data_IF_999320693075
#
_entry.id   IF_999320693075
#
_cell.length_a   1.000
_cell.length_b   1.000
_cell.length_c   1.000
_cell.angle_alpha   90.00
_cell.angle_beta   90.00
_cell.angle_gamma   90.00
#
_symmetry.space_group_name_H-M   'P 1'
#
loop_
_entity.id
_entity.type
_entity.pdbx_description
1 polymer ?
#
# COMPACT_ATOMS: atom_id res chain seq x y z
N UNK A 1 52.14 16.90 -33.36
CA UNK A 1 51.74 16.17 -32.26
C UNK A 1 50.70 17.09 -31.57
N UNK A 2 49.64 16.58 -31.41
CA UNK A 2 48.48 17.10 -30.40
C UNK A 2 46.61 16.55 -30.33
N UNK A 3 46.92 15.33 -31.02
CA UNK A 3 45.38 15.02 -31.20
C UNK A 3 45.59 13.74 -29.71
N UNK A 4 46.41 13.14 -29.22
CA UNK A 4 46.06 12.42 -27.91
C UNK A 4 45.68 13.03 -26.83
N UNK A 5 46.03 14.81 -26.31
CA UNK A 5 45.52 15.09 -25.07
C UNK A 5 43.85 15.80 -25.15
N UNK A 6 43.22 15.79 -26.31
CA UNK A 6 42.21 15.74 -26.26
C UNK A 6 41.42 14.77 -26.12
N UNK A 7 41.61 13.57 -26.26
CA UNK A 7 40.92 11.90 -25.90
C UNK A 7 41.02 11.81 -24.59
N UNK A 8 41.74 12.28 -23.57
CA UNK A 8 41.98 11.89 -22.31
C UNK A 8 41.07 12.99 -21.39
N UNK A 9 41.24 14.26 -21.81
CA UNK A 9 40.19 15.16 -21.24
C UNK A 9 38.98 14.86 -21.66
N UNK A 10 38.21 13.96 -22.41
CA UNK A 10 37.20 13.75 -22.90
C UNK A 10 36.71 12.63 -22.52
N UNK A 11 37.46 12.06 -22.10
CA UNK A 11 37.65 10.65 -21.27
C UNK A 11 37.14 11.34 -19.78
N UNK A 12 38.01 11.92 -19.27
CA UNK A 12 37.76 12.25 -17.93
C UNK A 12 36.70 12.82 -17.40
N UNK A 13 36.54 14.28 -18.51
CA UNK A 13 35.05 14.67 -18.05
C UNK A 13 33.62 13.86 -18.22
N UNK A 14 33.59 12.06 -19.17
CA UNK A 14 32.14 12.06 -19.46
C UNK A 14 32.45 11.20 -18.40
N UNK A 15 33.89 10.69 -17.58
CA UNK A 15 33.59 10.02 -16.40
C UNK A 15 33.11 10.47 -15.00
N UNK A 16 33.09 11.51 -15.31
CA UNK A 16 33.40 12.78 -14.16
C UNK A 16 31.61 12.99 -14.18
N UNK A 17 30.93 13.13 -15.02
CA UNK A 17 29.80 13.45 -15.40
C UNK A 17 28.82 12.07 -15.11
N UNK A 18 29.31 11.08 -15.51
CA UNK A 18 28.60 9.23 -15.12
C UNK A 18 28.46 9.04 -13.64
N UNK A 19 29.76 9.77 -12.77
CA UNK A 19 29.74 9.73 -11.59
C UNK A 19 28.79 10.30 -10.59
N UNK A 20 28.56 11.52 -11.40
CA UNK A 20 27.17 12.89 -10.73
C UNK A 20 26.21 12.50 -10.94
N UNK A 21 26.00 11.69 -11.48
CA UNK A 21 24.56 11.25 -12.23
C UNK A 21 24.22 9.87 -11.26
N UNK A 22 25.69 9.00 -11.16
CA UNK A 22 25.48 7.61 -10.44
C UNK A 22 25.14 8.04 -8.46
N UNK A 23 25.46 9.31 -7.98
CA UNK A 23 25.82 9.47 -6.93
C UNK A 23 24.24 10.23 -6.61
N UNK A 24 23.74 11.07 -7.53
CA UNK A 24 22.13 11.57 -7.66
C UNK A 24 21.01 10.64 -7.30
N UNK A 25 21.41 9.67 -8.44
CA UNK A 25 20.52 8.32 -8.42
C UNK A 25 20.38 7.81 -6.52
N UNK A 26 21.30 7.98 -6.12
CA UNK A 26 21.70 7.18 -4.54
C UNK A 26 21.08 7.62 -3.53
N UNK A 27 21.03 9.45 -3.50
CA UNK A 27 20.47 10.25 -2.48
C UNK A 27 19.24 9.87 -2.07
N UNK A 28 18.06 8.93 -2.75
CA UNK A 28 16.73 9.74 -3.03
C UNK A 28 15.94 8.34 -2.12
N UNK A 29 16.43 8.02 -1.25
CA UNK A 29 15.15 7.14 -0.42
C UNK A 29 15.45 7.28 1.15
N UNK A 30 15.15 8.08 1.97
CA UNK A 30 15.28 8.38 3.38
C UNK A 30 13.43 8.09 3.35
N UNK A 31 13.07 6.69 3.20
CA UNK A 31 11.69 6.51 3.79
C UNK A 31 11.55 6.93 5.20
N UNK A 32 11.53 7.69 5.84
CA UNK A 32 11.62 8.01 7.17
C UNK A 32 9.71 9.38 6.89
N UNK A 33 8.89 8.65 6.62
CA UNK A 33 7.41 8.88 7.57
C UNK A 33 6.92 7.87 7.88
N UNK A 34 6.32 7.56 8.73
CA UNK A 34 5.25 6.73 9.21
C UNK A 34 5.78 5.89 10.16
N UNK A 35 6.73 6.01 10.98
CA UNK A 35 6.61 5.41 12.23
C UNK A 35 6.00 5.66 13.40
N UNK A 36 5.12 6.39 13.35
CA UNK A 36 4.45 7.39 14.28
C UNK A 36 3.78 5.73 14.89
N UNK A 37 3.80 5.48 15.96
CA UNK A 37 3.18 4.40 16.70
C UNK A 37 2.16 4.74 17.41
N UNK A 38 0.97 5.06 16.50
CA UNK A 38 -0.15 5.29 17.11
C UNK A 38 -0.74 4.44 18.11
N UNK A 39 -0.44 4.95 19.55
CA UNK A 39 -1.22 4.47 20.58
C UNK A 39 -2.79 4.51 20.42
N UNK A 40 -3.41 3.16 19.94
CA UNK A 40 -4.42 2.49 20.03
C UNK A 40 -4.84 2.83 21.47
N UNK A 41 -4.71 4.09 21.86
CA UNK A 41 -5.36 4.05 23.14
C UNK A 41 -7.20 4.18 22.81
N UNK A 42 -7.79 3.26 23.30
CA UNK A 42 -9.57 3.13 23.60
C UNK A 42 -10.03 2.35 21.64
N UNK A 43 -9.71 1.21 21.56
CA UNK A 43 -10.70 0.52 20.69
C UNK A 43 -11.86 0.26 21.96
N UNK A 44 -13.02 0.57 21.87
CA UNK A 44 -14.38 0.42 22.05
C UNK A 44 -14.41 -0.60 22.75
N UNK A 45 -14.78 -1.20 23.85
CA UNK A 45 -14.84 -2.58 24.28
C UNK A 45 -15.53 -3.23 23.09
N UNK A 46 -14.93 -4.10 22.23
CA UNK A 46 -15.42 -4.84 21.08
C UNK A 46 -16.86 -5.77 21.73
N UNK A 47 -17.77 -5.46 20.98
CA UNK A 47 -18.64 -6.45 21.42
C UNK A 47 -18.89 -7.81 21.24
N UNK A 48 -19.06 -7.87 22.69
CA UNK A 48 -18.56 -9.47 23.35
C UNK A 48 -19.66 -10.80 22.77
N UNK A 49 -21.23 -10.11 22.57
CA UNK A 49 -22.48 -10.57 22.26
C UNK A 49 -22.17 -10.46 20.80
N UNK A 50 -22.76 -11.45 19.74
CA UNK A 50 -22.76 -11.38 18.76
C UNK A 50 -24.36 -11.04 17.96
N UNK A 51 -24.99 -10.51 19.00
CA UNK A 51 -26.31 -10.18 18.67
C UNK A 51 -26.52 -8.70 18.32
N UNK A 52 -26.75 -8.82 17.27
CA UNK A 52 -26.97 -7.65 16.01
C UNK A 52 -25.73 -8.12 14.97
N UNK A 53 -24.89 -8.91 14.84
CA UNK A 53 -23.78 -9.56 13.73
C UNK A 53 -24.66 -10.35 13.05
N UNK A 54 -25.54 -10.78 11.99
CA UNK A 54 -26.06 -11.52 10.83
C UNK A 54 -24.98 -11.32 10.13
N UNK A 55 -24.53 -12.72 9.74
CA UNK A 55 -23.49 -12.67 8.27
C UNK A 55 -24.52 -12.70 6.87
N UNK A 56 -23.84 -11.95 6.16
CA UNK A 56 -24.41 -11.98 5.12
C UNK A 56 -24.23 -12.50 3.87
N UNK A 57 -25.10 -12.94 3.39
CA UNK A 57 -24.65 -14.17 2.42
C UNK A 57 -24.88 -13.90 0.89
N UNK A 58 -24.08 -13.06 0.22
CA UNK A 58 -24.78 -12.68 -1.18
C UNK A 58 -24.86 -14.12 -2.21
N UNK A 59 -26.00 -13.69 -2.98
CA UNK A 59 -26.31 -14.91 -3.96
C UNK A 59 -25.50 -14.67 -5.58
N UNK A 60 -25.20 -15.41 -6.12
CA UNK A 60 -23.92 -14.92 -7.45
C UNK A 60 -24.78 -13.83 -8.17
N UNK A 61 -25.89 -13.84 -8.70
CA UNK A 61 -26.96 -13.32 -9.26
C UNK A 61 -26.95 -11.81 -8.44
N UNK A 62 -27.10 -11.36 -7.28
CA UNK A 62 -27.40 -10.57 -6.57
C UNK A 62 -26.11 -9.56 -6.16
N UNK A 63 -24.86 -10.74 -5.89
CA UNK A 63 -23.56 -9.59 -6.04
C UNK A 63 -23.02 -9.38 -7.40
N UNK A 64 -23.36 -9.71 -8.66
CA UNK A 64 -23.43 -9.42 -9.95
C UNK A 64 -23.71 -8.41 -10.15
N UNK A 65 -25.36 -7.97 -9.69
CA UNK A 65 -25.84 -6.84 -9.68
C UNK A 65 -25.43 -5.47 -8.86
N UNK A 66 -25.22 -6.05 -7.41
CA UNK A 66 -24.20 -4.95 -6.76
C UNK A 66 -23.15 -4.39 -7.38
N UNK A 67 -22.39 -5.25 -8.20
CA UNK A 67 -21.16 -4.86 -8.69
C UNK A 67 -21.19 -4.33 -9.63
N UNK A 68 -22.46 -4.25 -10.28
CA UNK A 68 -22.74 -2.82 -11.57
C UNK A 68 -23.13 -1.63 -10.69
N UNK A 69 -23.62 -1.72 -9.82
CA UNK A 69 -24.50 -0.64 -9.21
C UNK A 69 -23.60 -0.03 -8.23
N UNK A 70 -23.22 -0.31 -7.23
CA UNK A 70 -21.83 0.16 -6.21
C UNK A 70 -21.20 -0.99 -5.57
N UNK A 71 -19.74 -0.88 -6.66
CA UNK A 71 -18.81 -2.16 -6.36
C UNK A 71 -18.74 -2.21 -4.59
N UNK A 72 -18.79 -0.40 -4.30
CA UNK A 72 -18.37 -0.74 -2.73
C UNK A 72 -18.92 -1.15 -1.63
N UNK A 73 -20.51 -1.55 -1.84
CA UNK A 73 -21.53 -2.72 -1.15
C UNK A 73 -20.76 -3.88 -0.97
N UNK A 74 -20.49 -4.85 -2.21
CA UNK A 74 -20.03 -5.88 -2.06
C UNK A 74 -18.74 -5.69 -1.12
N UNK A 75 -18.08 -4.94 -1.35
CA UNK A 75 -16.80 -4.81 0.11
C UNK A 75 -17.12 -4.28 1.17
N UNK A 76 -17.83 -3.66 1.44
CA UNK A 76 -18.51 -3.34 2.89
C UNK A 76 -19.11 -4.57 3.57
N UNK A 77 -19.81 -5.02 2.31
CA UNK A 77 -20.84 -6.31 2.46
C UNK A 77 -19.58 -7.51 3.11
N UNK A 78 -18.64 -7.63 2.78
CA UNK A 78 -17.38 -8.60 3.14
C UNK A 78 -16.68 -8.10 4.32
N UNK A 79 -16.74 -6.82 4.57
CA UNK A 79 -15.76 -6.62 5.73
C UNK A 79 -16.35 -6.56 7.04
N UNK A 80 -17.83 -6.56 6.88
CA UNK A 80 -18.78 -6.92 7.65
C UNK A 80 -18.90 -8.15 8.28
N UNK A 81 -18.65 -9.23 7.02
CA UNK A 81 -18.92 -10.42 7.42
C UNK A 81 -17.12 -11.04 8.14
N UNK A 82 -15.90 -10.22 7.68
CA UNK A 82 -14.91 -10.26 8.48
C UNK A 82 -14.79 -9.73 9.94
N UNK A 83 -15.11 -9.06 10.16
CA UNK A 83 -15.18 -7.95 11.47
C UNK A 83 -16.22 -9.36 12.25
N UNK A 84 -17.33 -9.40 11.84
CA UNK A 84 -17.91 -10.83 12.55
C UNK A 84 -17.07 -12.17 12.63
N UNK A 85 -16.58 -12.22 11.76
CA UNK A 85 -15.62 -14.16 12.25
C UNK A 85 -14.80 -13.57 12.63
N UNK A 86 -13.93 -12.06 12.87
CA UNK A 86 -12.97 -11.78 14.01
C UNK A 86 -13.34 -11.64 15.10
N UNK A 87 -14.66 -11.20 15.57
CA UNK A 87 -15.27 -11.24 16.66
C UNK A 87 -15.86 -12.96 17.35
N UNK A 88 -15.45 -14.25 16.60
CA UNK A 88 -16.18 -15.24 16.93
C UNK A 88 -17.52 -15.43 16.87
N UNK A 89 -18.33 -14.86 15.91
CA UNK A 89 -19.76 -14.78 15.76
C UNK A 89 -20.10 -15.89 14.74
N UNK A 90 -19.18 -16.24 13.66
CA UNK A 90 -19.36 -17.39 13.39
C UNK A 90 -18.27 -17.60 12.78
N UNK A 91 -18.17 -19.15 12.04
CA UNK A 91 -16.97 -19.51 11.71
C UNK A 91 -16.70 -19.90 9.97
#
# INVERSE_FOLDING_TARGET
MNSQCQARTCKLVLQSAIFAVISALLSGCTATAWSETVRIDSKPPMPTECAGWQRINLKPRVAMTLLREDARLVTEIDSHNLKGRNLGCWE
#
